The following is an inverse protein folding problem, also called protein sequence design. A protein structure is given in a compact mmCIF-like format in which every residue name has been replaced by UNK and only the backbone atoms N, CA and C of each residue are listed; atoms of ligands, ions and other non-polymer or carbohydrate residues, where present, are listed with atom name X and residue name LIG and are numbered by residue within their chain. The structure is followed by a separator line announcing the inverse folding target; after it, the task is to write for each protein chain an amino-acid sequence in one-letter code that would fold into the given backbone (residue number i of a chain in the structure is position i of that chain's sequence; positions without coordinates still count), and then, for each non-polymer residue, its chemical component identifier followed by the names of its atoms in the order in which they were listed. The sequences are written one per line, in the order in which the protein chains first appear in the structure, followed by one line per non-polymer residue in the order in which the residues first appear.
data_IF_513750435015
#
_entry.id   IF_513750435015
#
_cell.length_a   1.000
_cell.length_b   1.000
_cell.length_c   1.000
_cell.angle_alpha   90.00
_cell.angle_beta   90.00
_cell.angle_gamma   90.00
#
_symmetry.space_group_name_H-M   'P 1'
#
loop_
_entity.id
_entity.type
_entity.pdbx_description
1 polymer ?
#
# COMPACT_ATOMS: atom_id res chain seq x y z
N UNK A 1 -5.58 1.01 -13.26
CA UNK A 1 -4.55 0.24 -12.71
C UNK A 1 -4.24 1.75 -11.52
N UNK A 2 -3.66 3.06 -12.09
CA UNK A 2 -2.83 4.03 -11.62
C UNK A 2 -3.88 4.51 -10.87
N UNK A 3 -5.34 5.10 -11.43
CA UNK A 3 -5.80 5.52 -10.14
C UNK A 3 -5.97 5.07 -8.86
N UNK A 4 -6.22 3.42 -8.60
CA UNK A 4 -6.57 2.47 -7.63
C UNK A 4 -5.08 2.75 -6.91
N UNK A 5 -4.00 2.63 -7.52
CA UNK A 5 -2.93 2.87 -6.63
C UNK A 5 -2.95 4.03 -6.11
N UNK A 6 -3.26 5.29 -6.61
CA UNK A 6 -3.44 6.65 -5.98
C UNK A 6 -4.64 6.68 -4.88
N UNK A 7 -5.08 6.10 -5.17
CA UNK A 7 -6.83 6.24 -4.08
C UNK A 7 -6.56 5.43 -2.84
N UNK A 8 -5.54 4.28 -2.99
CA UNK A 8 -5.39 3.53 -1.64
C UNK A 8 -3.93 4.52 -1.17
N UNK A 9 -3.04 4.87 -1.62
CA UNK A 9 -2.49 5.86 -0.81
C UNK A 9 -2.37 6.85 -0.52
N UNK A 10 -3.72 7.35 -1.15
CA UNK A 10 -4.04 8.67 -0.60
C UNK A 10 -4.76 8.68 0.63
N UNK A 11 -5.78 7.25 0.84
CA UNK A 11 -6.20 6.51 1.60
C UNK A 11 -5.76 6.43 2.96
N UNK A 12 -4.56 5.84 2.42
CA UNK A 12 -3.07 4.75 4.32
C UNK A 12 -3.00 6.38 4.45
N UNK A 13 -2.55 7.09 3.53
CA UNK A 13 -1.23 8.41 3.90
C UNK A 13 -2.37 9.20 4.82
N UNK A 14 -4.02 9.69 4.62
CA UNK A 14 -4.46 10.37 5.28
C UNK A 14 -4.78 9.83 6.54
N UNK A 15 -4.91 8.53 6.64
CA UNK A 15 -5.31 7.42 8.24
C UNK A 15 -3.72 8.12 8.76
N UNK A 16 -2.64 7.99 8.14
CA UNK A 16 -1.19 7.85 8.39
C UNK A 16 -1.19 8.67 9.47
N UNK A 17 -1.90 10.20 9.01
CA UNK A 17 -1.86 11.44 9.75
C UNK A 17 -2.82 11.69 10.75
N UNK A 18 -4.01 10.82 11.08
CA UNK A 18 -4.80 10.93 12.29
C UNK A 18 -6.19 11.10 11.34
N UNK A 19 -6.50 10.82 10.39
CA UNK A 19 -7.68 11.83 9.80
C UNK A 19 -8.32 10.50 9.66
N UNK A 20 -8.47 9.29 9.95
CA UNK A 20 -9.47 8.15 9.56
C UNK A 20 -10.15 7.85 10.95
N UNK A 21 -10.87 6.42 10.75
CA UNK A 21 -11.65 6.25 12.04
C UNK A 21 -10.83 5.48 12.71
N UNK A 22 -10.48 5.91 13.75
CA UNK A 22 -9.48 5.80 15.34
C UNK A 22 -9.73 4.43 15.72
N UNK A 23 -11.27 3.98 15.31
CA UNK A 23 -11.89 2.04 16.51
C UNK A 23 -11.24 0.73 14.93
N UNK A 24 -11.21 1.55 13.81
CA UNK A 24 -10.96 1.13 12.94
C UNK A 24 -9.51 0.07 12.27
N UNK A 25 -9.42 -1.27 12.46
CA UNK A 25 -8.16 -1.45 12.26
C UNK A 25 -7.96 -1.79 10.84
N UNK A 26 -7.36 -0.69 10.33
CA UNK A 26 -6.81 -0.16 8.43
C UNK A 26 -5.53 0.02 8.70
N UNK A 27 -5.33 -0.44 7.63
CA UNK A 27 -3.44 -0.50 7.52
C UNK A 27 -2.89 1.18 8.12
N UNK A 28 -3.19 2.39 7.42
CA UNK A 28 -3.18 3.71 7.84
C UNK A 28 -3.66 4.28 9.13
N UNK A 29 -4.22 3.65 9.90
CA UNK A 29 -4.58 3.65 11.62
C UNK A 29 -2.96 2.94 11.93
N UNK A 30 -2.91 1.34 11.85
CA UNK A 30 -1.85 1.03 12.31
C UNK A 30 -0.35 2.07 11.79
N UNK A 31 -0.15 2.42 10.59
CA UNK A 31 0.48 2.94 10.82
C UNK A 31 0.77 4.60 11.97
N UNK A 32 -0.65 5.22 11.69
CA UNK A 32 -0.41 5.89 12.75
C UNK A 32 -0.38 5.91 14.21
N UNK A 33 -0.77 5.04 14.40
CA UNK A 33 -0.61 4.42 16.40
C UNK A 33 1.01 3.90 16.57
N UNK A 34 1.73 3.19 15.40
CA UNK A 34 3.03 2.96 15.37
C UNK A 34 4.00 4.43 15.66
N UNK A 35 3.37 5.31 14.66
CA UNK A 35 3.92 6.57 14.78
C UNK A 35 3.90 7.25 16.43
N UNK A 36 2.55 7.10 16.95
CA UNK A 36 2.12 7.59 18.22
C UNK A 36 2.86 7.29 19.14
N UNK A 37 3.06 5.84 19.21
CA UNK A 37 3.33 5.23 20.38
C UNK A 37 4.74 4.62 20.34
N UNK A 38 5.41 5.78 19.10
CA UNK A 38 7.54 5.91 19.13
C UNK A 38 7.70 4.27 18.83
N UNK A 39 7.46 3.48 18.03
CA UNK A 39 7.24 2.04 18.28
C UNK A 39 8.94 1.74 17.44
N UNK A 40 8.89 2.75 16.19
CA UNK A 40 10.33 3.02 15.87
C UNK A 40 11.63 3.11 16.64
N UNK A 41 11.12 4.28 17.34
CA UNK A 41 11.99 4.58 18.75
C UNK A 41 12.25 3.42 19.83
N UNK A 42 10.94 2.64 19.97
CA UNK A 42 11.10 1.85 20.66
C UNK A 42 11.50 0.12 19.79
N UNK A 43 12.07 0.28 19.03
CA UNK A 43 12.51 -0.93 18.10
C UNK A 43 11.01 -2.23 18.29
N UNK A 44 10.09 -1.73 18.33
CA UNK A 44 8.99 -2.82 18.42
C UNK A 44 8.43 -2.87 16.69
N UNK A 45 9.64 -3.29 16.32
CA UNK A 45 10.00 -4.12 14.23
C UNK A 45 8.24 -4.70 14.27
N UNK A 46 7.63 -5.22 14.95
CA UNK A 46 6.53 -5.98 14.71
C UNK A 46 5.43 -5.14 14.70
N UNK A 47 5.18 -4.00 14.74
CA UNK A 47 4.57 -2.37 14.45
C UNK A 47 4.44 -1.90 13.41
N UNK A 48 4.94 -1.80 13.21
CA UNK A 48 5.82 -1.15 11.94
C UNK A 48 6.29 -1.65 10.34
N UNK A 49 6.46 -2.80 10.42
CA UNK A 49 7.65 -4.18 9.44
C UNK A 49 6.11 -4.83 9.00
N UNK A 50 4.73 -5.09 9.50
CA UNK A 50 4.25 -5.70 8.64
C UNK A 50 3.21 -4.88 7.98
N UNK A 51 3.02 -3.50 8.17
CA UNK A 51 1.73 -2.95 7.35
C UNK A 51 2.78 -2.19 5.85
N UNK A 52 3.94 -1.99 6.20
CA UNK A 52 4.72 -1.72 5.37
C UNK A 52 4.77 -2.93 3.98
N UNK A 53 4.82 -4.14 4.53
CA UNK A 53 5.16 -5.19 4.05
C UNK A 53 3.90 -5.42 3.32
N UNK A 54 2.73 -5.41 3.77
CA UNK A 54 1.57 -5.70 3.37
C UNK A 54 1.09 -4.58 1.91
N UNK A 55 1.51 -3.37 2.45
CA UNK A 55 1.47 -2.32 1.21
C UNK A 55 2.54 -2.40 0.15
N UNK A 56 3.67 -2.77 0.67
CA UNK A 56 4.53 -2.91 -0.73
C UNK A 56 4.13 -4.37 -1.64
N UNK A 57 3.77 -5.11 -1.13
CA UNK A 57 3.15 -6.63 -1.51
C UNK A 57 1.91 -6.21 -2.98
N UNK A 58 0.62 -5.43 -1.68
CA UNK A 58 -0.12 -4.58 -3.07
C UNK A 58 0.32 -4.05 -3.84
N UNK A 59 1.02 -2.98 -3.97
CA UNK A 59 0.85 -1.92 -5.17
C UNK A 59 2.38 -3.06 -5.73
N UNK A 60 3.24 -3.46 -5.56
CA UNK A 60 3.89 -4.89 -6.67
C UNK A 60 2.54 -5.56 -7.17
N UNK A 61 1.39 -6.25 -6.31
CA UNK A 61 0.73 -7.29 -7.23
C UNK A 61 -0.21 -6.14 -7.95
N UNK A 62 -0.53 -4.48 -7.71
CA UNK A 62 -0.90 -3.56 -8.90
C UNK A 62 0.01 -3.66 -9.84
N UNK A 63 1.06 -3.27 -9.59
CA UNK A 63 1.88 -3.00 -10.97
C UNK A 63 2.18 -4.26 -11.82
N UNK A 64 2.55 -5.52 -11.05
CA UNK A 64 2.04 -6.46 -11.98
C UNK A 64 0.84 -6.94 -12.67
N UNK A 65 -0.11 -6.79 -12.37
CA UNK A 65 -1.15 -6.44 -12.89
C UNK A 65 -1.55 -5.57 -13.70
N UNK A 66 -0.73 -4.24 -13.90
CA UNK A 66 -1.08 -3.22 -14.71
C UNK A 66 -0.13 -3.89 -16.29
N UNK A 67 0.78 -4.72 -15.48
CA UNK A 67 1.85 -5.24 -16.82
C UNK A 67 1.23 -6.49 -17.97
N UNK A 68 0.53 -6.85 -17.33
CA UNK A 68 -0.43 -8.13 -17.79
C UNK A 68 -1.10 -7.34 -18.55
N UNK A 69 -2.08 -6.54 -18.05
CA UNK A 69 -3.40 -6.03 -18.49
C UNK A 69 -2.71 -5.36 -19.79
N UNK A 70 -1.86 -4.05 -20.10
CA UNK A 70 -1.27 -4.14 -20.89
C UNK A 70 -0.94 -5.31 -22.25
N UNK A 71 0.19 -6.39 -21.76
CA UNK A 71 -0.16 -7.18 -22.59
C UNK A 71 -1.27 -8.11 -23.29
N UNK A 72 -2.54 -8.15 -22.53
CA UNK A 72 -3.90 -8.74 -22.59
C UNK A 72 -4.48 -7.61 -23.70
N UNK A 73 -4.39 -6.37 -23.45
CA UNK A 73 -5.05 -5.24 -24.17
C UNK A 73 -3.91 -5.24 -25.49
N UNK A 74 -2.45 -5.19 -25.70
CA UNK A 74 -1.91 -4.74 -26.71
C UNK A 74 -1.33 -6.35 -27.42
N UNK A 75 -2.38 -7.15 -28.11
CA UNK A 75 -1.36 -8.22 -28.66
C UNK A 75 -0.26 -8.44 -29.84
N UNK A 76 -0.19 -7.13 -30.41
CA UNK A 76 0.90 -6.69 -30.97
C UNK A 76 2.42 -6.94 -30.31
N UNK A 77 2.62 -6.56 -28.84
CA UNK A 77 3.97 -6.50 -28.35
C UNK A 77 3.87 -7.78 -28.00
N UNK A 78 3.03 -9.18 -28.09
CA UNK A 78 3.25 -10.59 -27.85
C UNK A 78 4.60 -10.81 -29.06
N UNK A 79 4.48 -10.31 -30.06
CA UNK A 79 5.25 -11.21 -31.16
C UNK A 79 6.68 -10.97 -31.42
N UNK A 80 7.46 -9.95 -30.66
CA UNK A 80 8.53 -9.63 -30.20
C UNK A 80 9.29 -10.08 -28.88
N UNK A 81 8.87 -10.44 -28.44
CA UNK A 81 9.58 -10.96 -27.02
C UNK A 81 9.36 -12.39 -27.32
#
# INVERSE_FOLDING_TARGET
VAAVSQAVLASIGLEALGLGPIEAPTLGMTIYWAILDGAVINRWWWWWLPPITVISILFLGLFLLSMGLDEIANPRVRERV
#
